data_IF_160484285075
#
_entry.id   IF_160484285075
#
_cell.length_a   1.000
_cell.length_b   1.000
_cell.length_c   1.000
_cell.angle_alpha   90.00
_cell.angle_beta   90.00
_cell.angle_gamma   90.00
#
_symmetry.space_group_name_H-M   'P 1'
#
loop_
_entity.id
_entity.type
_entity.pdbx_description
1 polymer ?
#
# COMPACT_ATOMS: atom_id res chain seq x y z
N UNK A 1 -27.41 -2.21 -10.73
CA UNK A 1 -25.79 -2.18 -10.32
C UNK A 1 -24.97 -2.66 -11.77
N UNK A 2 -24.40 -1.50 -12.44
CA UNK A 2 -24.04 -2.08 -14.05
C UNK A 2 -22.64 -2.49 -13.92
N UNK A 3 -22.25 -3.59 -13.56
CA UNK A 3 -21.21 -4.31 -13.38
C UNK A 3 -20.38 -3.97 -14.27
N UNK A 4 -20.91 -4.33 -15.46
CA UNK A 4 -20.18 -3.72 -16.84
C UNK A 4 -19.23 -2.23 -16.39
N UNK A 5 -19.73 -1.17 -15.83
CA UNK A 5 -19.13 -0.07 -15.62
C UNK A 5 -18.22 -0.15 -15.15
N UNK A 6 -18.34 -0.75 -13.69
CA UNK A 6 -17.20 -1.01 -12.78
C UNK A 6 -16.30 -1.52 -12.99
N UNK A 7 -16.19 -2.07 -13.97
CA UNK A 7 -15.36 -3.23 -14.38
C UNK A 7 -14.39 -2.68 -15.49
N UNK A 8 -15.06 -1.69 -16.42
CA UNK A 8 -14.01 -0.90 -17.07
C UNK A 8 -13.21 0.15 -16.25
N UNK A 9 -13.90 0.79 -15.55
CA UNK A 9 -13.24 1.62 -14.57
C UNK A 9 -12.06 0.99 -13.79
N UNK A 10 -12.12 -0.42 -13.43
CA UNK A 10 -11.71 -0.70 -12.56
C UNK A 10 -10.01 -1.07 -13.61
N UNK A 11 -10.61 -1.52 -14.44
CA UNK A 11 -9.72 -1.77 -15.69
C UNK A 11 -8.59 -0.68 -16.38
N UNK A 12 -9.15 0.44 -16.28
CA UNK A 12 -9.03 1.69 -17.18
C UNK A 12 -8.00 2.00 -16.21
N UNK A 13 -8.29 2.27 -14.70
CA UNK A 13 -7.52 2.63 -13.85
C UNK A 13 -6.02 1.89 -13.43
N UNK A 14 -6.11 0.36 -13.49
CA UNK A 14 -4.73 -0.92 -13.36
C UNK A 14 -4.29 -0.43 -14.68
N UNK A 15 -4.66 -0.14 -16.27
CA UNK A 15 -3.71 -0.26 -16.95
C UNK A 15 -2.89 1.07 -16.70
N UNK A 16 -3.45 1.89 -16.38
CA UNK A 16 -2.83 3.66 -16.34
C UNK A 16 -1.83 3.92 -15.15
N UNK A 17 -2.37 3.37 -14.35
CA UNK A 17 -1.59 3.50 -13.28
C UNK A 17 0.31 3.25 -13.41
N UNK A 18 0.52 4.28 -12.63
CA UNK A 18 2.18 4.13 -12.48
C UNK A 18 2.69 3.01 -11.90
N UNK A 19 2.26 2.42 -10.51
CA UNK A 19 2.55 1.41 -10.19
C UNK A 19 1.19 0.71 -10.18
N UNK A 20 2.04 -0.74 -10.83
CA UNK A 20 0.82 -1.77 -10.95
C UNK A 20 0.13 -2.53 -9.73
N UNK A 21 0.96 -2.56 -8.50
CA UNK A 21 0.36 -2.76 -7.33
C UNK A 21 -0.77 -1.51 -6.88
N UNK A 22 -1.79 -0.94 -7.29
CA UNK A 22 -2.12 -0.27 -7.39
C UNK A 22 -3.56 -0.59 -5.76
N UNK A 23 -3.66 0.28 -4.95
CA UNK A 23 -4.43 0.10 -3.56
C UNK A 23 -5.63 -0.07 -3.54
N UNK A 24 -6.33 -0.70 -3.32
CA UNK A 24 -7.86 -1.01 -3.87
C UNK A 24 -9.04 -0.02 -3.05
N UNK A 25 -8.19 0.28 -2.33
CA UNK A 25 -8.94 1.78 -1.62
C UNK A 25 -9.27 3.09 -2.21
N UNK A 26 -7.90 3.50 -3.76
CA UNK A 26 -7.90 4.23 -4.64
C UNK A 26 -8.92 4.10 -5.48
N UNK A 27 -8.75 2.48 -6.06
CA UNK A 27 -10.09 2.49 -7.23
C UNK A 27 -11.68 2.14 -6.39
N UNK A 28 -11.33 1.94 -5.22
CA UNK A 28 -13.01 2.26 -4.84
C UNK A 28 -13.50 4.01 -4.69
N UNK A 29 -12.53 4.30 -4.46
CA UNK A 29 -12.75 6.04 -4.31
C UNK A 29 -13.17 6.28 -5.67
N UNK A 30 -12.18 6.46 -6.98
CA UNK A 30 -12.68 6.42 -7.95
C UNK A 30 -13.72 5.76 -8.63
N UNK A 31 -14.17 4.72 -8.33
CA UNK A 31 -15.20 3.81 -8.65
C UNK A 31 -16.70 4.65 -8.10
N UNK A 32 -16.28 4.90 -6.73
CA UNK A 32 -17.69 6.15 -6.00
C UNK A 32 -17.77 7.39 -6.64
N UNK A 33 -16.35 8.28 -7.44
CA UNK A 33 -16.72 8.91 -7.95
C UNK A 33 -17.21 9.11 -9.21
N UNK A 34 -17.05 8.43 -9.75
CA UNK A 34 -17.83 8.21 -10.95
C UNK A 34 -19.13 7.73 -11.06
N UNK A 35 -19.59 6.76 -10.25
CA UNK A 35 -20.51 5.80 -10.24
C UNK A 35 -21.53 6.10 -8.99
N UNK A 36 -21.09 7.10 -8.25
CA UNK A 36 -21.91 7.41 -6.77
C UNK A 36 -21.76 6.48 -5.61
N UNK A 37 -21.79 6.79 -4.49
CA UNK A 37 -21.38 6.16 -3.37
C UNK A 37 -22.41 4.77 -2.82
N UNK A 38 -23.76 5.16 -3.76
CA UNK A 38 -25.40 4.28 -2.99
C UNK A 38 -25.01 3.14 -3.73
N UNK A 39 -23.89 2.44 -4.87
CA UNK A 39 -24.37 1.57 -6.18
C UNK A 39 -22.81 0.68 -5.55
N UNK A 40 -22.19 0.98 -4.88
CA UNK A 40 -20.46 -0.43 -4.71
C UNK A 40 -20.38 0.00 -3.02
N UNK A 41 -20.04 -1.12 -2.43
CA UNK A 41 -19.28 -0.95 -1.49
C UNK A 41 -17.89 -1.41 -1.56
N UNK A 42 -16.72 -0.79 -0.74
CA UNK A 42 -15.31 -1.39 -0.66
C UNK A 42 -14.87 -3.01 -0.88
N UNK A 43 -15.79 -3.66 0.03
CA UNK A 43 -15.65 -5.25 0.07
C UNK A 43 -16.45 -5.81 -1.14
N UNK A 44 -17.96 -5.13 -1.84
CA UNK A 44 -18.04 -6.07 -2.87
C UNK A 44 -17.24 -5.51 -3.85
N UNK A 45 -16.74 -4.39 -3.87
CA UNK A 45 -15.43 -4.27 -4.67
C UNK A 45 -14.44 -5.14 -4.33
N UNK A 46 -13.62 -5.14 -3.73
CA UNK A 46 -13.05 -6.15 -3.08
C UNK A 46 -13.18 -7.99 -3.73
N UNK A 47 -14.14 -8.52 -3.36
CA UNK A 47 -15.16 -9.35 -3.60
C UNK A 47 -14.61 -9.92 -5.13
N UNK A 48 -15.04 -8.72 -6.39
CA UNK A 48 -15.46 -8.56 -7.28
C UNK A 48 -13.89 -8.55 -7.67
N UNK A 49 -12.78 -7.75 -7.52
CA UNK A 49 -11.78 -7.99 -8.07
C UNK A 49 -10.44 -9.34 -7.82
N UNK A 50 -11.03 -9.84 -6.59
CA UNK A 50 -10.42 -10.90 -5.91
C UNK A 50 -11.08 -12.57 -7.31
N UNK A 51 -12.50 -11.86 -7.81
CA UNK A 51 -13.13 -13.09 -8.62
C UNK A 51 -12.65 -13.07 -10.27
N UNK A 52 -12.07 -11.59 -10.56
CA UNK A 52 -12.07 -11.43 -12.17
C UNK A 52 -10.62 -12.03 -12.32
N UNK A 53 -10.62 -12.50 -13.62
CA UNK A 53 -10.26 -13.33 -14.51
C UNK A 53 -8.41 -12.62 -14.77
N UNK A 54 -8.60 -11.40 -14.72
CA UNK A 54 -7.37 -10.77 -14.94
C UNK A 54 -6.45 -9.97 -14.13
N UNK A 55 -7.37 -9.89 -13.10
CA UNK A 55 -6.93 -9.10 -11.65
C UNK A 55 -6.12 -10.34 -10.98
N UNK A 56 -5.08 -9.88 -10.23
CA UNK A 56 -4.78 -10.61 -8.65
C UNK A 56 -4.57 -9.36 -7.58
N UNK A 57 -5.31 -10.14 -6.43
CA UNK A 57 -5.10 -9.06 -5.43
C UNK A 57 -4.09 -9.85 -4.23
N UNK A 58 -2.74 -8.59 -3.98
CA UNK A 58 -2.22 -8.92 -3.08
C UNK A 58 -2.73 -8.05 -1.89
N UNK A 59 -2.93 -9.09 -0.50
CA UNK A 59 -3.09 -9.04 0.48
C UNK A 59 -2.49 -7.97 1.35
N UNK A 60 -2.65 -6.79 2.05
CA UNK A 60 -1.81 -6.38 2.62
C UNK A 60 -2.21 -6.55 4.39
N UNK A 61 -0.65 -6.20 5.03
CA UNK A 61 -0.48 -6.56 6.44
C UNK A 61 -1.58 -5.97 7.11
N UNK A 62 -2.88 -7.10 7.19
CA UNK A 62 -4.14 -6.26 7.92
C UNK A 62 -4.03 -6.36 8.95
N UNK A 63 -3.55 -7.19 10.04
CA UNK A 63 -3.97 -7.78 11.14
C UNK A 63 -2.92 -7.67 12.16
N UNK A 64 -2.52 -6.64 12.93
CA UNK A 64 -2.14 -6.63 14.18
C UNK A 64 -0.75 -5.40 14.28
N UNK A 65 -0.74 -4.74 13.50
CA UNK A 65 0.10 -3.33 13.47
C UNK A 65 0.10 -2.69 14.77
N UNK A 66 0.69 -2.19 15.01
CA UNK A 66 0.28 -1.48 16.45
C UNK A 66 -0.28 0.06 16.16
N UNK A 67 -0.57 0.68 15.13
CA UNK A 67 -0.43 1.71 14.48
C UNK A 67 -2.41 1.66 13.17
N UNK A 68 -2.58 2.63 13.83
CA UNK A 68 -3.98 2.54 12.79
C UNK A 68 -3.77 2.36 11.52
N UNK A 69 -4.59 2.25 10.35
CA UNK A 69 -4.38 1.89 9.29
C UNK A 69 -4.61 3.50 8.48
N UNK A 70 -5.05 4.56 9.32
CA UNK A 70 -5.27 5.95 8.88
C UNK A 70 -4.20 6.44 9.18
N UNK A 71 -3.73 6.28 9.97
CA UNK A 71 -1.60 6.75 10.13
C UNK A 71 -0.79 7.07 9.06
N UNK A 72 -0.83 5.59 8.68
CA UNK A 72 -0.32 5.04 7.32
C UNK A 72 -0.71 6.00 5.81
N UNK A 73 -2.01 5.93 6.07
CA UNK A 73 -2.53 6.19 5.12
C UNK A 73 -2.17 8.10 4.70
N UNK A 74 -1.82 8.74 6.18
CA UNK A 74 -1.65 9.76 6.07
C UNK A 74 0.09 10.24 5.51
N UNK A 75 0.86 9.23 6.11
CA UNK A 75 2.17 9.27 5.80
C UNK A 75 2.12 9.09 4.21
N UNK A 76 1.08 8.59 3.51
CA UNK A 76 1.46 8.00 1.97
C UNK A 76 1.49 6.67 1.87
N UNK A 77 1.84 6.25 2.99
CA UNK A 77 1.67 4.62 2.87
C UNK A 77 0.69 3.60 2.97
N UNK A 78 0.30 3.10 1.96
CA UNK A 78 -0.80 2.55 1.62
C UNK A 78 -0.94 0.96 2.31
N UNK A 79 -1.05 0.77 3.46
CA UNK A 79 -1.70 -0.31 4.14
C UNK A 79 -2.36 -2.00 3.93
N UNK A 80 -3.48 -1.49 2.86
CA UNK A 80 -4.51 -2.21 2.60
C UNK A 80 -4.29 -3.03 1.31
N UNK A 81 -5.12 -3.71 0.96
CA UNK A 81 -5.47 -4.90 0.08
C UNK A 81 -4.71 -3.75 -1.21
N UNK A 82 -3.93 -4.37 -2.38
CA UNK A 82 -3.19 -3.99 -3.76
C UNK A 82 -4.12 -4.71 -4.59
N UNK A 83 -4.65 -4.43 -6.10
CA UNK A 83 -4.91 -4.80 -7.06
C UNK A 83 -4.10 -4.61 -8.58
N UNK A 84 -3.51 -5.83 -9.12
CA UNK A 84 -2.94 -5.76 -10.24
C UNK A 84 -3.24 -6.31 -11.26
N UNK A 85 -3.37 -5.36 -12.82
CA UNK A 85 -3.65 -6.55 -13.70
C UNK A 85 -2.31 -7.63 -13.89
N UNK A 86 -2.85 -8.76 -14.38
CA UNK A 86 -1.99 -10.36 -14.84
C UNK A 86 -0.83 -9.97 -15.59
N UNK A 87 -1.06 -9.01 -16.59
CA UNK A 87 -0.47 -8.75 -17.98
C UNK A 87 0.89 -7.84 -17.11
N UNK A 88 0.50 -6.59 -16.23
CA UNK A 88 1.43 -5.80 -15.37
C UNK A 88 2.12 -6.56 -14.53
N UNK A 89 1.66 -8.12 -13.90
CA UNK A 89 2.77 -8.48 -12.99
C UNK A 89 4.03 -8.11 -12.85
N UNK A 90 4.23 -7.35 -11.79
CA UNK A 90 5.84 -6.77 -12.05
C UNK A 90 6.49 -7.99 -11.69
N UNK A 91 7.87 -8.10 -13.17
CA UNK A 91 8.84 -9.12 -12.46
C UNK A 91 9.44 -8.20 -11.15
N UNK A 92 10.40 -10.19 -10.68
CA UNK A 92 10.80 -10.30 -9.07
C UNK A 92 11.70 -8.49 -8.98
N UNK A 93 12.58 -8.57 -9.67
CA UNK A 93 13.30 -6.91 -10.20
C UNK A 93 12.49 -5.49 -9.95
N UNK A 94 11.50 -5.98 -10.45
CA UNK A 94 10.62 -4.56 -10.28
C UNK A 94 10.16 -4.46 -8.94
N UNK A 95 9.52 -5.71 -8.51
CA UNK A 95 9.14 -5.55 -7.50
C UNK A 95 10.09 -5.51 -6.10
N UNK A 96 11.57 -5.70 -6.33
CA UNK A 96 12.42 -5.66 -5.09
C UNK A 96 13.16 -3.92 -5.43
N UNK A 97 12.68 -3.07 -6.49
CA UNK A 97 12.90 -2.08 -6.51
C UNK A 97 12.18 -0.99 -5.87
N UNK A 98 10.67 -1.52 -6.09
CA UNK A 98 9.43 -0.78 -5.68
C UNK A 98 9.28 -0.81 -3.94
N UNK A 99 10.06 -2.14 -3.24
CA UNK A 99 9.89 -2.39 -1.44
C UNK A 99 11.34 -1.28 -1.44
N UNK A 100 12.09 -1.49 -2.25
CA UNK A 100 13.49 -0.76 -1.65
C UNK A 100 13.03 0.55 -1.65
N UNK A 101 12.36 1.24 -2.81
CA UNK A 101 12.12 2.56 -2.81
C UNK A 101 11.20 2.73 -1.51
N UNK A 102 10.21 2.31 -1.20
CA UNK A 102 9.32 1.81 0.00
C UNK A 102 10.36 1.97 1.39
N UNK A 103 11.24 1.27 1.60
CA UNK A 103 11.89 1.24 2.75
C UNK A 103 12.51 2.64 2.83
N UNK A 104 13.21 3.07 1.52
CA UNK A 104 13.77 4.31 1.93
C UNK A 104 13.13 5.15 2.44
N UNK A 105 11.66 5.26 1.88
CA UNK A 105 10.45 6.96 2.03
C UNK A 105 10.34 5.87 4.04
N UNK A 106 10.34 4.89 4.31
CA UNK A 106 9.64 4.58 5.71
C UNK A 106 10.80 5.11 6.35
N UNK A 107 12.34 4.65 6.26
CA UNK A 107 13.74 5.29 6.94
C UNK A 107 13.98 6.61 6.86
N UNK A 108 13.36 7.75 6.53
CA UNK A 108 13.37 8.93 5.77
C UNK A 108 11.94 9.52 7.20
N UNK A 109 10.93 8.87 7.04
CA UNK A 109 9.88 9.42 7.99
C UNK A 109 10.56 9.36 9.28
N UNK A 110 11.02 8.05 9.26
CA UNK A 110 11.49 7.26 11.38
C UNK A 110 12.63 8.40 11.26
N UNK A 111 13.70 8.77 10.70
CA UNK A 111 14.98 9.59 10.94
C UNK A 111 14.43 11.16 11.33
N UNK A 112 13.24 11.20 10.40
CA UNK A 112 12.29 12.29 10.86
C UNK A 112 11.77 12.47 12.01
N UNK A 113 10.84 11.36 12.88
CA UNK A 113 10.34 11.46 13.97
C UNK A 113 11.22 11.29 14.72
N UNK A 114 12.39 10.34 15.03
CA UNK A 114 13.57 10.76 15.61
C UNK A 114 14.17 11.54 15.93
N UNK A 115 14.79 12.81 15.54
CA UNK A 115 14.43 14.25 15.37
C UNK A 115 13.95 14.39 16.36
N UNK A 116 12.34 14.71 16.10
CA UNK A 116 11.55 15.18 16.95
C UNK A 116 11.47 15.10 18.39
N UNK A 117 11.74 13.47 18.25
CA UNK A 117 11.21 12.79 19.70
C UNK A 117 13.00 12.95 20.74
N UNK A 118 13.69 13.13 20.01
CA UNK A 118 14.99 13.52 20.35
C UNK A 118 14.69 15.25 21.17
N UNK A 119 14.37 16.21 20.46
CA UNK A 119 13.87 17.60 20.88
C UNK A 119 13.21 17.62 21.60
N UNK A 120 11.73 16.89 21.51
CA UNK A 120 10.94 16.53 22.91
C UNK A 120 11.86 16.00 24.06
N UNK A 121 13.05 15.32 24.12
CA UNK A 121 13.64 14.57 25.24
C UNK A 121 12.44 13.33 25.82
N UNK A 122 11.76 12.99 24.57
CA UNK A 122 11.26 11.47 24.97
C UNK A 122 12.51 10.14 24.57
N UNK A 123 12.95 9.96 25.61
CA UNK A 123 13.28 8.70 25.64
C UNK A 123 12.67 7.74 25.18
N UNK A 124 11.45 7.11 25.47
CA UNK A 124 10.64 6.19 25.18
C UNK A 124 10.81 6.26 23.72
N UNK A 125 9.99 7.12 23.06
CA UNK A 125 9.77 6.96 21.65
C UNK A 125 11.39 6.83 20.89
N UNK A 126 12.35 8.01 21.45
CA UNK A 126 13.58 7.60 20.53
C UNK A 126 13.98 6.22 20.21
N UNK A 127 13.98 5.67 21.71
CA UNK A 127 14.25 4.10 21.70
C UNK A 127 13.06 2.99 20.43
N UNK A 128 12.11 3.80 20.62
CA UNK A 128 11.09 2.57 20.00
C UNK A 128 11.50 3.02 18.28
N UNK A 129 11.91 4.12 18.18
CA UNK A 129 12.17 4.45 16.76
C UNK A 129 13.38 3.76 16.11
N UNK A 130 14.20 3.66 16.97
CA UNK A 130 15.94 3.05 17.47
C UNK A 130 16.08 2.12 16.74
N UNK A 131 14.49 1.12 17.40
CA UNK A 131 14.71 -0.24 17.08
C UNK A 131 14.01 -0.59 15.53
N UNK A 132 13.40 0.50 15.33
CA UNK A 132 11.96 -0.41 13.79
C UNK A 132 13.02 0.56 12.85
N UNK A 133 14.09 1.36 13.32
CA UNK A 133 15.03 1.77 12.16
C UNK A 133 15.97 0.16 11.77
N UNK A 134 16.61 -0.25 12.84
CA UNK A 134 17.56 -1.22 12.67
C UNK A 134 16.58 -2.62 12.16
N UNK A 135 15.68 -2.76 12.40
CA UNK A 135 14.76 -3.82 11.59
C UNK A 135 14.60 -3.57 10.01
N UNK A 136 14.43 -2.53 9.69
CA UNK A 136 14.26 -1.85 8.38
C UNK A 136 15.78 -1.90 7.73
N UNK A 137 16.88 -2.09 8.43
CA UNK A 137 18.69 -2.26 7.92
C UNK A 137 18.81 -3.51 7.57
N UNK A 138 17.94 -4.54 8.75
CA UNK A 138 17.96 -6.16 8.65
C UNK A 138 17.25 -6.50 7.12
N UNK A 139 15.96 -5.84 7.11
CA UNK A 139 14.99 -6.06 6.27
C UNK A 139 15.64 -5.68 4.84
N UNK A 140 16.24 -4.53 4.61
CA UNK A 140 17.43 -4.17 3.28
C UNK A 140 18.32 -5.05 2.89
N UNK A 141 18.99 -5.97 4.25
CA UNK A 141 20.24 -6.87 3.76
C UNK A 141 19.58 -8.05 2.94
N UNK A 142 18.21 -8.63 3.71
CA UNK A 142 17.52 -9.77 3.30
C UNK A 142 17.16 -9.39 1.75
N UNK A 143 17.02 -8.61 1.13
CA UNK A 143 16.38 -8.31 -0.02
C UNK A 143 17.73 -8.01 -1.19
N UNK A 144 18.80 -7.72 -0.77
CA UNK A 144 20.26 -7.79 -1.37
C UNK A 144 20.66 -9.31 -1.45
N UNK A 145 19.81 -10.26 -0.91
CA UNK A 145 20.25 -11.39 -0.87
C UNK A 145 19.30 -12.45 -2.02
N UNK A 146 18.35 -11.66 -2.28
CA UNK A 146 17.28 -12.71 -2.89
C UNK A 146 17.79 -12.62 -4.49
#
# INVERSE_FOLDING_TARGET
>A
MRIVRVEEICLDILRRAENPLTPVSLIYRKCVEKEGAAALTEEALLQFLRGHGDIVVVEGVADGAPVEEKAFNEAGIMMGPRAILKSRVPTPDELKKMFRMQLEIMRDNLAQALKLAKEAENGKAVHEIETVLEKADILEERMEDL
#
